data_IF_185536789564
#
_entry.id   IF_185536789564
#
_cell.length_a   1.000
_cell.length_b   1.000
_cell.length_c   1.000
_cell.angle_alpha   90.00
_cell.angle_beta   90.00
_cell.angle_gamma   90.00
#
_symmetry.space_group_name_H-M   'P 1'
#
loop_
_entity.id
_entity.type
_entity.pdbx_description
1 polymer ?
#
# COMPACT_ATOMS: atom_id res chain seq x y z
N UNK A 1 -5.55 -9.92 -11.49
CA UNK A 1 -6.46 -9.82 -11.81
C UNK A 1 -7.95 -9.88 -11.04
N UNK A 2 -9.01 -9.20 -10.78
CA UNK A 2 -10.31 -9.05 -10.26
C UNK A 2 -11.22 -10.00 -10.64
N UNK A 3 -11.79 -11.00 -9.49
CA UNK A 3 -12.86 -11.97 -9.83
C UNK A 3 -13.75 -11.86 -8.58
N UNK A 4 -14.19 -12.84 -8.27
CA UNK A 4 -15.18 -13.30 -7.22
C UNK A 4 -15.30 -12.37 -6.28
N UNK A 5 -16.29 -11.99 -5.56
CA UNK A 5 -15.96 -11.05 -3.96
C UNK A 5 -16.28 -12.47 -2.90
N UNK A 6 -14.92 -12.16 -1.88
CA UNK A 6 -14.33 -13.32 -0.97
C UNK A 6 -15.43 -12.78 -0.18
N UNK A 7 -14.78 -11.46 0.16
CA UNK A 7 -15.31 -10.76 1.39
C UNK A 7 -16.99 -10.06 1.08
N UNK A 8 -17.87 -10.52 1.42
CA UNK A 8 -18.94 -9.22 0.73
C UNK A 8 -19.73 -8.40 1.89
N UNK A 9 -19.92 -7.01 0.53
CA UNK A 9 -20.54 -6.06 1.14
C UNK A 9 -21.85 -6.10 0.88
N UNK A 10 -22.29 -4.98 1.86
CA UNK A 10 -23.64 -4.35 1.80
C UNK A 10 -24.07 -3.42 0.43
N UNK A 11 -23.86 -3.98 -0.71
CA UNK A 11 -24.08 -3.29 -2.21
C UNK A 11 -25.09 -2.64 -1.97
N UNK A 12 -26.48 -2.22 -1.17
CA UNK A 12 -27.25 -1.76 -1.28
C UNK A 12 -27.07 -0.35 -1.00
N UNK A 13 -26.37 -0.79 0.21
CA UNK A 13 -25.69 0.54 1.66
C UNK A 13 -24.90 1.19 0.44
N UNK A 14 -23.99 0.37 0.18
CA UNK A 14 -22.50 1.27 -0.89
C UNK A 14 -22.98 2.07 -1.78
N UNK A 15 -24.07 1.24 -2.84
CA UNK A 15 -24.96 2.25 -4.37
C UNK A 15 -25.33 3.05 -3.73
N UNK A 16 -26.13 3.33 -2.59
CA UNK A 16 -26.63 4.66 -2.16
C UNK A 16 -25.47 5.83 -1.59
N UNK A 17 -24.72 5.32 -0.62
CA UNK A 17 -23.43 5.81 -0.63
C UNK A 17 -22.51 6.50 -2.02
N UNK A 18 -22.28 5.57 -2.72
CA UNK A 18 -21.78 6.23 -4.13
C UNK A 18 -22.87 7.32 -4.89
N UNK A 19 -24.39 7.20 -4.48
CA UNK A 19 -24.64 7.78 -5.61
C UNK A 19 -24.70 9.46 -4.78
N UNK A 20 -24.53 9.27 -3.59
CA UNK A 20 -24.63 10.93 -2.84
C UNK A 20 -23.27 11.60 -2.94
N UNK A 21 -22.16 10.39 -2.73
CA UNK A 21 -20.77 10.45 -2.59
C UNK A 21 -19.82 10.69 -3.50
N UNK A 22 -20.11 9.85 -4.50
CA UNK A 22 -19.69 9.86 -5.61
C UNK A 22 -20.43 9.93 -7.09
N UNK A 23 -21.29 10.93 -7.63
CA UNK A 23 -22.10 10.80 -8.12
C UNK A 23 -21.25 10.36 -9.86
N UNK A 24 -20.19 10.41 -9.96
CA UNK A 24 -19.04 9.93 -11.22
C UNK A 24 -19.33 8.62 -11.69
N UNK A 25 -19.17 7.94 -10.30
CA UNK A 25 -19.59 6.09 -10.85
C UNK A 25 -21.45 6.05 -10.61
N UNK A 26 -21.55 5.19 -12.12
CA UNK A 26 -23.01 5.56 -12.26
C UNK A 26 -23.74 4.31 -11.96
N UNK A 27 -24.80 3.74 -11.09
CA UNK A 27 -25.31 2.79 -10.58
C UNK A 27 -25.97 2.41 -12.24
N UNK A 28 -26.61 0.97 -12.12
CA UNK A 28 -25.91 0.09 -11.23
C UNK A 28 -24.40 -0.27 -11.55
N UNK A 29 -23.88 -1.26 -9.89
CA UNK A 29 -22.62 -1.02 -10.36
C UNK A 29 -22.17 -2.85 -10.36
N UNK A 30 -20.93 -3.26 -10.97
CA UNK A 30 -20.79 -4.40 -10.56
C UNK A 30 -19.45 -4.41 -9.57
N UNK A 31 -19.42 -5.48 -8.94
CA UNK A 31 -18.23 -5.14 -7.70
C UNK A 31 -17.36 -6.79 -8.19
N UNK A 32 -15.89 -6.72 -8.62
CA UNK A 32 -15.04 -7.58 -8.29
C UNK A 32 -14.32 -7.23 -7.45
N UNK A 33 -13.57 -8.54 -6.69
CA UNK A 33 -12.26 -8.32 -5.70
C UNK A 33 -11.03 -8.86 -6.09
N UNK A 34 -9.89 -7.73 -5.90
CA UNK A 34 -8.38 -7.98 -6.54
C UNK A 34 -8.05 -9.85 -6.00
N UNK A 35 -7.75 -10.41 -6.69
CA UNK A 35 -6.67 -11.46 -6.36
C UNK A 35 -5.63 -11.22 -5.06
N UNK A 36 -4.74 -10.74 -5.24
CA UNK A 36 -3.30 -9.95 -4.86
C UNK A 36 -3.64 -8.66 -3.67
N UNK A 37 -2.75 -7.85 -2.55
CA UNK A 37 -3.30 -7.64 -1.89
C UNK A 37 -3.32 -7.83 -0.81
N UNK A 38 -3.17 -8.91 0.13
CA UNK A 38 -3.76 -9.34 1.20
C UNK A 38 -4.02 -8.71 2.83
N UNK A 39 -3.12 -7.93 2.90
CA UNK A 39 -3.91 -7.20 3.91
C UNK A 39 -4.86 -6.01 4.22
N UNK A 40 -5.18 -5.24 2.86
CA UNK A 40 -6.53 -4.96 2.78
C UNK A 40 -7.49 -5.30 2.03
N UNK A 41 -8.63 -5.43 2.00
CA UNK A 41 -8.97 -6.19 1.06
C UNK A 41 -9.71 -4.75 -0.31
N UNK A 42 -9.82 -5.12 -1.41
CA UNK A 42 -9.90 -4.11 -2.62
C UNK A 42 -10.42 -4.97 -3.20
N UNK A 43 -11.38 -4.05 -4.19
CA UNK A 43 -12.38 -4.41 -5.06
C UNK A 43 -12.52 -3.22 -6.24
N UNK A 44 -12.58 -3.99 -7.58
CA UNK A 44 -12.71 -3.01 -8.57
C UNK A 44 -13.63 -2.61 -8.35
N UNK A 45 -15.17 -1.46 -8.69
CA UNK A 45 -16.22 -1.17 -8.58
C UNK A 45 -16.52 -0.35 -10.33
N UNK A 46 -17.24 -1.25 -11.06
CA UNK A 46 -17.46 -0.98 -12.40
C UNK A 46 -18.96 -0.14 -12.76
N UNK A 47 -18.70 0.74 -13.10
CA UNK A 47 -20.34 1.61 -13.18
C UNK A 47 -21.08 0.98 -14.15
N UNK A 48 -22.67 1.33 -14.48
CA UNK A 48 -23.08 1.11 -15.80
C UNK A 48 -22.42 1.99 -16.61
N UNK A 49 -21.93 3.07 -16.93
CA UNK A 49 -21.32 3.44 -17.52
C UNK A 49 -19.84 2.79 -18.40
N UNK A 50 -19.39 2.44 -17.70
CA UNK A 50 -18.29 1.62 -17.59
C UNK A 50 -17.08 2.20 -17.14
N UNK A 51 -17.36 3.09 -16.22
CA UNK A 51 -16.54 3.98 -15.37
C UNK A 51 -15.21 2.83 -14.24
N UNK A 52 -14.64 2.94 -13.98
CA UNK A 52 -13.85 2.06 -12.87
C UNK A 52 -13.18 2.51 -11.66
N UNK A 53 -13.54 2.16 -10.94
CA UNK A 53 -12.62 3.06 -9.47
C UNK A 53 -12.56 2.04 -8.83
N UNK A 54 -11.38 2.06 -7.63
CA UNK A 54 -11.18 1.09 -6.95
C UNK A 54 -11.45 1.42 -5.59
N UNK A 55 -12.29 0.57 -5.08
CA UNK A 55 -12.68 0.85 -3.48
C UNK A 55 -11.32 0.15 -2.52
N UNK A 56 -10.91 0.30 -1.26
CA UNK A 56 -9.95 -0.63 -0.41
C UNK A 56 -10.90 0.01 1.24
N UNK A 57 -10.77 -1.09 1.80
CA UNK A 57 -11.32 -1.30 2.94
C UNK A 57 -10.26 -1.50 4.01
N UNK A 58 -10.85 -1.95 5.06
CA UNK A 58 -10.11 -2.74 6.20
C UNK A 58 -10.67 -4.27 6.60
N UNK A 59 -9.93 -4.77 6.45
CA UNK A 59 -10.42 -6.71 6.85
C UNK A 59 -11.56 -6.38 7.71
N UNK A 60 -12.31 -7.39 7.51
CA UNK A 60 -13.32 -7.52 8.86
C UNK A 60 -12.99 -8.07 10.09
N UNK A 61 -13.54 -7.63 11.11
CA UNK A 61 -13.17 -8.75 12.25
C UNK A 61 -12.65 -7.90 13.29
N UNK A 62 -11.53 -8.51 14.35
CA UNK A 62 -10.66 -7.90 15.76
C UNK A 62 -9.62 -7.44 14.96
N UNK A 63 -8.95 -6.31 14.53
CA UNK A 63 -7.68 -6.26 13.91
C UNK A 63 -6.27 -6.40 15.14
N UNK A 64 -5.42 -7.19 14.31
CA UNK A 64 -4.16 -7.71 14.99
C UNK A 64 -3.40 -7.24 15.75
N UNK A 65 -3.53 -6.22 15.16
CA UNK A 65 -2.90 -4.84 15.59
C UNK A 65 -3.45 -3.10 15.21
N UNK A 66 -3.77 -2.14 16.42
CA UNK A 66 -3.70 -0.84 16.78
C UNK A 66 -2.71 -0.22 14.83
N UNK A 67 -1.99 -0.90 14.94
CA UNK A 67 -0.87 -0.11 13.70
C UNK A 67 -1.49 -0.86 12.44
N UNK A 68 -1.18 -2.17 12.18
CA UNK A 68 -2.21 -2.46 11.06
C UNK A 68 -3.26 -2.26 10.31
N UNK A 69 -3.65 -2.22 9.13
CA UNK A 69 -4.77 -1.93 8.66
C UNK A 69 -5.47 -0.18 8.50
N UNK A 70 -4.68 0.55 8.62
CA UNK A 70 -5.02 1.91 8.75
C UNK A 70 -5.23 2.80 7.01
N UNK A 71 -6.18 2.15 6.60
CA UNK A 71 -6.56 2.56 5.10
C UNK A 71 -6.46 3.83 5.41
N UNK A 72 -7.26 5.01 6.18
CA UNK A 72 -6.79 6.85 6.88
C UNK A 72 -5.51 7.03 6.85
N UNK A 73 -4.52 6.67 6.64
CA UNK A 73 -3.15 6.83 6.82
C UNK A 73 -2.85 6.64 5.43
N UNK A 74 -3.12 5.82 4.83
CA UNK A 74 -3.25 5.76 3.39
C UNK A 74 -3.69 6.74 2.18
N UNK A 75 -4.78 6.58 2.56
CA UNK A 75 -5.90 8.19 2.00
C UNK A 75 -5.26 9.34 2.14
N UNK A 76 -5.05 9.19 3.48
CA UNK A 76 -4.38 11.17 3.90
C UNK A 76 -2.92 11.14 3.26
N UNK A 77 -1.79 10.05 2.89
CA UNK A 77 -0.83 10.39 2.21
C UNK A 77 -1.09 10.33 0.47
N UNK A 78 -1.88 9.89 -0.14
CA UNK A 78 -2.22 9.83 -1.08
C UNK A 78 -2.51 11.30 -1.43
N UNK A 79 -3.57 11.09 -0.98
CA UNK A 79 -4.27 12.91 -1.10
C UNK A 79 -3.40 13.97 -0.96
N UNK A 80 -2.39 13.55 -0.05
CA UNK A 80 -1.65 14.92 0.01
C UNK A 80 -0.56 14.90 -1.36
N UNK A 81 -0.32 13.63 -2.00
CA UNK A 81 0.83 13.24 -2.86
C UNK A 81 -0.12 13.76 -4.24
N UNK A 82 -1.45 14.01 -4.35
CA UNK A 82 -2.45 14.49 -5.83
C UNK A 82 -1.20 15.58 -6.19
N UNK A 83 -0.92 16.58 -5.73
CA UNK A 83 -0.59 17.82 -5.67
C UNK A 83 1.00 17.92 -6.43
N UNK A 84 1.38 16.54 -6.51
CA UNK A 84 3.04 17.18 -6.58
C UNK A 84 3.42 15.78 -7.96
N UNK A 85 4.73 15.81 -7.76
CA UNK A 85 4.73 15.47 -9.34
C UNK A 85 5.62 13.44 -9.22
N UNK A 86 4.90 12.67 -7.91
CA UNK A 86 4.92 11.68 -7.38
C UNK A 86 3.81 11.20 -8.16
N UNK A 87 3.52 9.82 -8.65
CA UNK A 87 2.91 9.32 -9.46
C UNK A 87 1.94 7.95 -8.18
N UNK A 88 0.69 8.92 -8.08
CA UNK A 88 -0.43 7.96 -7.10
C UNK A 88 -1.43 7.94 -7.63
N UNK A 89 -2.63 7.12 -7.20
CA UNK A 89 -4.02 7.64 -7.63
C UNK A 89 -4.63 8.45 -7.48
N UNK A 90 -5.84 9.10 -8.09
CA UNK A 90 -6.23 10.30 -7.41
C UNK A 90 -7.18 9.33 -6.43
N UNK A 91 -7.88 9.97 -5.60
CA UNK A 91 -8.46 9.89 -4.38
C UNK A 91 -9.93 10.36 -4.26
N UNK A 92 -10.69 10.24 -4.14
CA UNK A 92 -11.86 10.64 -4.43
C UNK A 92 -12.89 10.97 -2.83
N UNK A 93 -12.61 10.51 -1.88
CA UNK A 93 -13.36 10.28 -0.65
C UNK A 93 -13.02 8.74 0.33
N UNK A 94 -12.69 8.90 2.14
CA UNK A 94 -13.00 8.58 2.88
C UNK A 94 -14.35 8.49 3.57
N UNK A 95 -14.32 7.35 3.34
CA UNK A 95 -15.74 7.13 4.83
C UNK A 95 -15.02 6.28 5.74
N UNK A 96 -15.45 7.14 7.30
CA UNK A 96 -14.92 6.45 8.04
C UNK A 96 -16.36 5.56 9.32
N UNK A 97 -17.08 6.05 8.28
CA UNK A 97 -18.77 5.53 8.91
C UNK A 97 -18.81 3.70 8.73
N UNK A 98 -18.43 2.83 9.40
CA UNK A 98 -18.74 1.53 9.04
C UNK A 98 -20.03 1.38 9.44
N UNK A 99 -20.65 1.87 9.71
CA UNK A 99 -22.07 1.27 9.27
C UNK A 99 -23.03 1.41 7.21
N UNK A 100 -21.74 2.00 6.64
CA UNK A 100 -22.36 1.59 5.35
C UNK A 100 -21.68 0.37 4.70
N UNK A 101 -20.39 -0.19 4.55
CA UNK A 101 -20.13 -1.19 4.52
C UNK A 101 -19.31 -1.93 5.46
N UNK A 102 -19.59 -2.35 6.78
CA UNK A 102 -19.31 -2.77 7.79
C UNK A 102 -17.31 -2.34 8.11
N UNK A 103 -16.71 -1.58 7.41
CA UNK A 103 -15.61 -0.98 7.96
C UNK A 103 -15.31 0.30 7.39
N UNK A 104 -14.30 1.05 7.74
CA UNK A 104 -13.51 1.88 6.97
C UNK A 104 -13.03 1.48 5.85
N UNK A 105 -13.30 2.51 4.82
CA UNK A 105 -13.06 2.42 3.33
C UNK A 105 -12.48 3.82 2.60
N UNK A 106 -11.73 4.01 1.48
CA UNK A 106 -11.91 4.83 0.50
C UNK A 106 -11.97 4.66 -0.90
N UNK A 107 -12.05 5.50 -1.35
CA UNK A 107 -12.08 5.46 -3.21
C UNK A 107 -11.25 5.85 -4.16
N UNK A 108 -10.62 5.62 -4.60
CA UNK A 108 -9.23 5.57 -5.68
C UNK A 108 -9.50 5.60 -7.17
N UNK A 109 -8.56 6.18 -8.18
CA UNK A 109 -8.86 5.61 -9.42
C UNK A 109 -8.04 4.44 -9.94
N UNK A 110 -8.98 3.88 -11.07
CA UNK A 110 -8.78 2.50 -11.37
C UNK A 110 -7.44 2.60 -12.27
N UNK A 111 -6.28 2.42 -12.11
CA UNK A 111 -5.18 3.04 -12.94
C UNK A 111 -5.12 1.72 -14.18
N UNK A 112 -5.16 1.66 -15.11
CA UNK A 112 -6.03 0.74 -16.46
C UNK A 112 -4.15 0.89 -17.14
N UNK A 113 -3.36 0.07 -16.34
CA UNK A 113 -1.97 -0.39 -16.65
C UNK A 113 -1.15 -1.65 -16.56
N UNK A 114 0.45 -1.92 -16.60
CA UNK A 114 0.88 -3.01 -16.86
C UNK A 114 1.26 -2.66 -14.96
N UNK A 115 1.27 -4.24 -14.23
CA UNK A 115 2.03 -4.23 -13.03
C UNK A 115 2.47 -5.47 -13.62
N UNK A 116 4.03 -5.64 -13.11
CA UNK A 116 5.27 -6.92 -13.46
C UNK A 116 5.36 -7.29 -11.93
N UNK A 117 4.78 -8.70 -11.84
CA UNK A 117 4.97 -9.76 -10.73
C UNK A 117 6.20 -10.03 -10.62
N UNK A 118 6.82 -10.38 -11.92
CA UNK A 118 8.11 -10.86 -11.80
C UNK A 118 9.12 -9.22 -11.68
N UNK A 119 10.18 -9.17 -11.12
CA UNK A 119 10.74 -8.06 -10.74
C UNK A 119 12.44 -8.10 -12.33
N UNK A 120 12.30 -9.45 -12.58
CA UNK A 120 12.77 -9.76 -13.60
C UNK A 120 12.25 -9.07 -14.74
N UNK A 121 10.97 -9.20 -14.80
CA UNK A 121 10.40 -8.90 -16.00
C UNK A 121 10.93 -9.84 -17.34
N UNK A 122 10.55 -11.01 -17.47
CA UNK A 122 11.27 -12.24 -18.52
C UNK A 122 10.94 -11.96 -19.62
N UNK A 123 9.76 -11.38 -20.20
CA UNK A 123 8.81 -10.91 -20.96
C UNK A 123 9.39 -9.60 -22.24
N UNK A 124 10.17 -8.76 -21.10
CA UNK A 124 10.36 -7.16 -22.10
C UNK A 124 11.70 -7.25 -22.57
N UNK A 125 11.95 -7.02 -23.49
CA UNK A 125 13.27 -6.77 -24.45
C UNK A 125 13.94 -5.94 -23.06
N UNK A 126 15.36 -6.01 -23.18
CA UNK A 126 16.54 -5.47 -22.18
C UNK A 126 16.96 -3.85 -22.30
N UNK A 127 16.01 -3.19 -23.33
CA UNK A 127 16.37 -1.79 -23.51
C UNK A 127 15.08 -1.36 -22.89
N UNK A 128 14.15 -1.78 -23.15
CA UNK A 128 12.72 -1.45 -22.59
C UNK A 128 12.46 -1.51 -20.67
N UNK A 129 13.51 -3.24 -20.80
CA UNK A 129 13.38 -3.37 -19.17
C UNK A 129 14.33 -2.33 -18.45
N UNK A 130 15.55 -1.57 -18.76
CA UNK A 130 16.23 -0.83 -18.32
C UNK A 130 15.49 0.62 -18.09
N UNK A 131 14.77 1.15 -19.09
CA UNK A 131 13.69 2.18 -19.15
C UNK A 131 12.52 2.00 -17.80
N UNK A 132 11.90 0.79 -17.80
CA UNK A 132 11.27 0.19 -16.81
C UNK A 132 11.68 0.76 -15.07
N UNK A 133 13.01 0.19 -14.96
CA UNK A 133 13.43 0.00 -13.74
C UNK A 133 14.29 1.85 -13.19
N UNK A 134 14.55 2.45 -14.69
CA UNK A 134 14.50 4.05 -14.56
C UNK A 134 13.81 4.37 -14.01
N UNK A 135 12.43 4.28 -14.70
CA UNK A 135 11.08 5.04 -14.16
C UNK A 135 10.78 4.62 -12.78
N UNK A 136 10.99 3.86 -12.66
CA UNK A 136 11.21 2.69 -10.77
C UNK A 136 11.30 3.60 -10.17
N UNK A 137 13.04 3.84 -10.39
CA UNK A 137 13.81 4.64 -9.27
C UNK A 137 13.63 5.98 -9.80
N UNK A 138 13.17 6.90 -10.68
CA UNK A 138 12.95 8.20 -11.07
C UNK A 138 11.73 8.00 -9.99
N UNK A 139 10.93 7.66 -9.84
CA UNK A 139 9.34 7.64 -9.19
C UNK A 139 9.58 7.38 -7.87
N UNK A 140 10.76 6.61 -6.99
CA UNK A 140 11.00 6.75 -6.04
C UNK A 140 12.00 8.34 -5.33
N UNK A 141 12.90 8.61 -6.43
CA UNK A 141 13.15 9.72 -5.98
C UNK A 141 12.41 11.09 -6.35
N UNK A 142 11.28 10.96 -7.00
CA UNK A 142 10.44 11.58 -6.67
C UNK A 142 9.74 12.10 -5.60
N UNK A 143 9.28 10.84 -5.09
CA UNK A 143 8.92 10.42 -3.55
C UNK A 143 9.67 11.13 -2.41
N UNK A 144 11.31 10.63 -2.51
CA UNK A 144 12.00 10.92 -1.55
C UNK A 144 12.16 12.67 -1.89
N UNK A 145 12.16 13.50 -2.45
CA UNK A 145 12.46 14.99 -3.38
C UNK A 145 10.98 15.62 -2.51
N UNK A 146 9.98 15.23 -1.96
CA UNK A 146 9.09 15.50 -1.82
C UNK A 146 9.20 16.24 0.06
N UNK A 147 8.75 17.95 -0.19
CA UNK A 147 9.19 18.09 1.03
C UNK A 147 7.35 18.08 1.94
N UNK A 148 7.43 17.25 2.72
CA UNK A 148 6.40 16.68 3.52
C UNK A 148 5.56 17.76 4.21
N UNK A 149 6.41 18.43 4.94
CA UNK A 149 5.94 19.60 5.57
C UNK A 149 4.92 20.73 4.65
N UNK A 150 5.03 21.08 3.46
CA UNK A 150 4.43 21.50 2.28
C UNK A 150 2.87 20.81 1.72
N UNK A 151 3.24 19.65 1.92
CA UNK A 151 1.98 18.74 1.31
C UNK A 151 1.13 18.66 2.46
N UNK A 152 1.43 19.33 4.02
CA UNK A 152 0.29 18.84 5.13
C UNK A 152 0.46 17.61 5.56
N UNK A 153 2.08 17.00 5.63
CA UNK A 153 2.00 15.77 6.20
C UNK A 153 3.16 15.44 7.61
N UNK A 154 3.68 17.26 7.78
CA UNK A 154 4.75 17.23 9.04
C UNK A 154 4.23 16.20 10.22
N UNK A 155 3.04 15.96 10.37
CA UNK A 155 2.48 15.18 11.57
C UNK A 155 2.41 13.83 11.27
N UNK A 156 2.59 13.18 10.12
CA UNK A 156 2.28 11.86 9.70
C UNK A 156 3.39 10.91 10.12
N UNK A 157 4.47 11.45 10.74
CA UNK A 157 5.18 10.27 11.38
C UNK A 157 6.43 11.08 12.19
N UNK A 158 7.64 10.28 12.92
CA UNK A 158 8.30 10.64 13.38
C UNK A 158 9.55 11.24 12.51
N UNK A 159 10.11 12.16 12.84
CA UNK A 159 11.38 12.89 11.90
C UNK A 159 13.08 12.49 12.49
N UNK A 160 12.88 12.04 13.69
CA UNK A 160 14.60 11.61 13.89
C UNK A 160 14.58 9.85 14.41
N UNK A 161 15.43 9.61 14.60
CA UNK A 161 15.77 8.13 15.45
C UNK A 161 14.99 7.19 14.77
N UNK A 162 15.02 6.98 13.37
CA UNK A 162 14.86 5.89 12.60
C UNK A 162 15.39 4.88 12.68
N UNK A 163 16.56 4.57 12.76
CA UNK A 163 16.88 3.39 12.94
C UNK A 163 17.29 2.49 14.44
N UNK A 164 16.79 3.58 15.58
CA UNK A 164 17.23 2.66 16.67
C UNK A 164 15.92 2.80 17.20
N UNK A 165 14.31 2.89 16.47
CA UNK A 165 13.01 2.74 16.62
C UNK A 165 13.01 1.40 15.46
N UNK A 166 13.58 1.03 14.62
CA UNK A 166 13.48 -0.10 13.46
C UNK A 166 14.33 -1.05 13.76
N UNK A 167 15.21 -0.73 14.60
CA UNK A 167 15.91 -1.97 15.78
C UNK A 167 15.08 -2.48 16.71
N UNK A 168 14.51 -1.53 17.11
CA UNK A 168 13.78 -2.06 18.49
C UNK A 168 12.11 -2.94 17.78
N UNK A 169 11.88 -1.74 16.93
CA UNK A 169 10.43 -3.05 16.47
C UNK A 169 11.00 -4.18 16.27
N UNK A 170 12.30 -4.77 15.21
CA UNK A 170 12.67 -5.84 14.49
C UNK A 170 12.81 -6.73 15.81
N UNK A 171 13.37 -6.05 16.72
CA UNK A 171 14.05 -7.38 17.67
C UNK A 171 12.93 -7.51 18.46
N UNK A 172 11.77 -6.89 18.59
CA UNK A 172 10.29 -6.94 19.64
C UNK A 172 9.76 -8.10 18.38
N UNK A 173 9.77 -7.97 16.92
CA UNK A 173 9.06 -8.75 16.03
C UNK A 173 9.62 -10.18 15.96
N UNK A 174 10.50 -10.04 15.66
CA UNK A 174 11.46 -11.44 15.72
C UNK A 174 11.08 -12.30 17.23
N UNK A 175 11.37 -11.72 18.21
CA UNK A 175 11.28 -12.28 19.45
C UNK A 175 10.12 -12.98 20.09
N UNK A 176 8.88 -12.18 19.27
CA UNK A 176 7.61 -12.51 19.37
C UNK A 176 7.57 -13.82 18.41
N UNK A 177 8.08 -13.76 17.11
CA UNK A 177 8.10 -15.06 15.96
C UNK A 177 8.93 -16.16 16.77
N UNK A 178 9.57 -15.85 17.26
CA UNK A 178 10.76 -17.03 17.73
C UNK A 178 9.75 -18.05 18.44
N UNK A 179 8.93 -17.16 19.25
CA UNK A 179 8.01 -18.61 20.22
C UNK A 179 6.51 -18.62 19.86
N UNK A 180 6.48 -18.24 18.15
CA UNK A 180 5.28 -18.96 17.66
C UNK A 180 5.48 -20.72 17.54
N UNK A 181 4.77 -21.37 17.93
CA UNK A 181 4.27 -22.68 17.45
C UNK A 181 3.93 -23.21 16.43
N UNK A 182 4.86 -23.97 15.65
CA UNK A 182 4.14 -24.32 13.81
C UNK A 182 3.31 -25.25 14.43
N UNK A 183 2.02 -24.94 13.99
CA UNK A 183 0.42 -25.71 13.85
C UNK A 183 0.35 -27.58 13.59
N UNK A 184 1.77 -27.72 12.62
CA UNK A 184 2.32 -29.30 11.55
C UNK A 184 2.74 -29.77 12.77
N UNK A 185 4.23 -29.37 13.04
CA UNK A 185 5.13 -29.86 13.59
C UNK A 185 4.95 -29.67 15.14
N UNK A 186 4.17 -28.95 15.88
CA UNK A 186 3.94 -28.42 17.30
C UNK A 186 5.53 -27.72 17.92
N UNK A 187 6.70 -27.47 17.13
CA UNK A 187 7.47 -26.92 17.57
C UNK A 187 7.87 -25.22 17.66
N UNK A 188 8.49 -24.86 18.38
CA UNK A 188 8.33 -23.57 18.12
C UNK A 188 9.03 -23.16 16.90
N UNK A 189 8.90 -22.29 16.04
CA UNK A 189 9.98 -21.48 14.88
C UNK A 189 11.25 -21.38 15.09
N UNK A 190 11.57 -20.92 16.44
CA UNK A 190 12.76 -21.19 17.31
C UNK A 190 13.72 -19.00 16.69
N UNK A 191 14.92 -20.13 16.95
CA UNK A 191 15.70 -18.99 16.60
C UNK A 191 16.45 -17.98 15.27
N UNK A 192 16.13 -17.17 14.73
CA UNK A 192 16.95 -16.97 13.45
C UNK A 192 18.44 -16.73 13.41
N UNK A 193 19.09 -17.62 12.91
CA UNK A 193 20.60 -17.19 12.70
C UNK A 193 21.15 -16.35 12.65
N UNK A 194 22.27 -15.48 13.41
CA UNK A 194 23.06 -14.15 13.25
C UNK A 194 21.73 -13.39 13.74
N UNK A 195 21.22 -13.18 14.12
CA UNK A 195 20.14 -12.05 14.44
C UNK A 195 20.50 -10.91 15.60
N UNK A 196 21.19 -11.55 16.55
CA UNK A 196 21.97 -10.63 17.58
C UNK A 196 23.28 -10.06 17.19
N UNK A 197 23.81 -10.80 15.73
CA UNK A 197 24.69 -9.95 15.08
C UNK A 197 24.32 -9.09 14.66
N UNK A 198 23.10 -9.19 13.65
CA UNK A 198 22.67 -8.00 12.72
C UNK A 198 21.52 -6.76 13.86
N UNK A 199 21.27 -7.39 14.97
CA UNK A 199 20.72 -6.32 15.99
C UNK A 199 22.08 -5.40 16.57
N UNK A 200 23.21 -6.01 16.66
CA UNK A 200 24.32 -4.89 17.29
C UNK A 200 24.88 -4.47 16.19
N UNK A 201 24.91 -5.15 15.10
CA UNK A 201 25.70 -4.27 13.90
C UNK A 201 24.69 -2.87 13.73
N UNK A 202 23.11 -2.94 13.32
CA UNK A 202 22.44 -2.15 13.40
C UNK A 202 21.82 -1.01 14.94
N UNK A 203 22.07 -1.53 15.46
CA UNK A 203 22.17 -0.96 17.05
C UNK A 203 23.55 -0.20 17.53
N UNK A 204 24.79 -0.32 16.60
CA UNK A 204 25.90 1.03 16.92
C UNK A 204 25.54 2.04 16.44
N UNK A 205 25.18 3.14 16.98
CA UNK A 205 24.86 4.76 16.35
C UNK A 205 26.33 5.09 15.61
N UNK A 206 27.62 4.73 15.61
CA UNK A 206 28.51 4.96 15.04
C UNK A 206 28.84 4.19 13.58
N UNK A 207 28.32 2.88 13.25
CA UNK A 207 28.01 2.48 12.29
C UNK A 207 26.99 3.34 11.26
N UNK A 208 25.67 3.90 11.70
CA UNK A 208 24.91 4.28 11.31
C UNK A 208 24.77 5.80 9.78
N UNK A 209 24.45 5.57 8.98
CA UNK A 209 24.51 7.13 7.96
C UNK A 209 23.63 8.18 9.13
N UNK A 210 23.76 9.47 8.80
CA UNK A 210 23.13 10.37 9.22
C UNK A 210 21.56 10.19 9.57
N UNK A 211 20.96 10.82 10.39
CA UNK A 211 19.68 10.42 10.15
C UNK A 211 18.74 11.83 9.40
N UNK A 212 18.25 11.13 8.36
CA UNK A 212 17.20 11.84 7.96
C UNK A 212 15.51 11.45 7.71
N UNK A 213 14.86 12.69 6.96
CA UNK A 213 13.63 12.26 7.19
C UNK A 213 12.90 12.47 5.80
N UNK A 214 12.51 11.50 5.43
CA UNK A 214 11.43 11.96 4.03
C UNK A 214 10.63 11.02 4.10
N UNK A 215 9.36 11.03 3.32
CA UNK A 215 8.51 9.97 2.90
C UNK A 215 9.47 8.93 2.36
N UNK A 216 9.02 7.51 2.81
CA UNK A 216 9.37 6.30 2.87
C UNK A 216 7.99 5.25 2.52
N UNK A 217 7.65 4.69 1.37
CA UNK A 217 7.06 4.15 0.96
C UNK A 217 6.61 2.97 1.75
N UNK A 218 7.70 2.49 2.20
CA UNK A 218 7.67 0.97 2.99
C UNK A 218 8.04 -0.20 2.58
N UNK A 219 7.16 -0.38 1.52
CA UNK A 219 7.05 -1.47 0.18
C UNK A 219 7.73 -1.31 -1.27
N UNK A 220 8.25 -0.35 -1.40
CA UNK A 220 8.95 -0.11 -2.99
C UNK A 220 9.18 -1.08 -3.49
N UNK A 221 8.48 -1.89 -3.94
CA UNK A 221 8.67 -2.66 -5.09
C UNK A 221 8.01 -3.07 -6.83
N UNK A 222 8.40 -4.10 -7.49
CA UNK A 222 8.00 -3.67 -8.88
C UNK A 222 6.58 -3.90 -9.10
N UNK A 223 6.27 -4.94 -8.40
CA UNK A 223 4.59 -5.49 -8.54
C UNK A 223 3.79 -4.96 -7.56
N UNK A 224 4.54 -3.27 -7.20
CA UNK A 224 3.71 -1.99 -6.35
C UNK A 224 3.36 -1.10 -7.58
N UNK A 225 3.77 -1.20 -8.36
CA UNK A 225 3.79 -0.29 -9.30
C UNK A 225 3.27 -0.32 -10.40
N UNK A 226 2.09 0.29 -11.01
CA UNK A 226 1.42 0.35 -12.47
C UNK A 226 2.15 1.51 -13.06
N UNK A 227 2.75 0.81 -14.38
CA UNK A 227 3.45 1.12 -15.40
C UNK A 227 1.59 1.40 -16.49
N UNK A 228 2.09 2.44 -17.27
CA UNK A 228 1.92 2.88 -18.78
C UNK A 228 1.31 1.67 -19.31
N UNK A 229 0.44 1.41 -20.08
CA UNK A 229 0.48 0.09 -21.12
C UNK A 229 0.88 -0.43 -22.17
N UNK A 230 1.38 0.65 -22.19
CA UNK A 230 2.44 0.75 -23.49
C UNK A 230 4.11 1.47 -23.66
N UNK A 231 4.25 2.34 -22.49
CA UNK A 231 5.28 3.07 -22.03
C UNK A 231 6.08 3.03 -20.97
N UNK A 232 7.40 2.91 -20.96
CA UNK A 232 8.40 2.52 -20.02
C UNK A 232 7.77 3.79 -19.21
N UNK A 233 7.01 4.07 -18.18
CA UNK A 233 6.25 5.21 -17.46
C UNK A 233 5.53 4.83 -16.31
N UNK A 234 5.95 5.28 -15.34
CA UNK A 234 4.84 4.97 -14.09
C UNK A 234 3.78 5.70 -13.85
N UNK A 235 2.22 5.02 -13.49
CA UNK A 235 1.31 6.10 -14.11
C UNK A 235 0.80 5.93 -12.04
N UNK A 236 1.24 5.25 -11.51
CA UNK A 236 0.92 4.95 -10.05
C UNK A 236 1.76 4.03 -9.33
N UNK A 237 1.75 4.35 -8.01
CA UNK A 237 2.92 3.37 -7.09
C UNK A 237 1.40 3.29 -5.91
N UNK A 238 1.12 2.10 -5.56
CA UNK A 238 0.12 1.35 -4.97
C UNK A 238 1.03 0.69 -3.63
N UNK A 239 -0.29 0.45 -2.32
CA UNK A 239 0.17 0.10 -1.04
C UNK A 239 0.68 0.62 0.00
#
# INVERSE_FOLDING_TARGET
>A
MAGRVRQPIDEVAFARYLETELPQIKGPIELKQFGFGQSNPTYLVTGADGRRLVLRKKPPGKLVSQTAHKVEREYRIMRALEATAVAVPKTYGLCEDASVIGTPFYMMDYLDGRIFEDFAMPDVGADERTRLWRAATETLARLHAVDFHRVGLADFGRHSGFYGRQVKTWSTICASQEAVVDVETGDPVGRLPHQDELVRFFGDERLRPRDRATLVHGDFKIDNIVFHKTEARVIGILE
#
